data_IF_157578759393
#
_entry.id   IF_157578759393
#
_cell.length_a   1.000
_cell.length_b   1.000
_cell.length_c   1.000
_cell.angle_alpha   90.00
_cell.angle_beta   90.00
_cell.angle_gamma   90.00
#
_symmetry.space_group_name_H-M   'P 1'
#
loop_
_entity.id
_entity.type
_entity.pdbx_description
1 polymer ?
#
# COMPACT_ATOMS: atom_id res chain seq x y z
N UNK A 1 -42.42 14.49 32.20
CA UNK A 1 -42.21 13.08 31.66
C UNK A 1 -41.09 12.71 30.18
N UNK A 2 -41.87 13.61 29.41
CA UNK A 2 -41.76 13.51 27.73
C UNK A 2 -39.89 14.02 27.58
N UNK A 3 -39.49 15.47 28.56
CA UNK A 3 -38.41 15.80 28.25
C UNK A 3 -37.34 14.94 28.61
N UNK A 4 -37.46 14.28 29.58
CA UNK A 4 -36.67 12.91 30.02
C UNK A 4 -36.12 11.90 29.23
N UNK A 5 -37.24 11.91 28.14
CA UNK A 5 -36.96 10.65 27.80
C UNK A 5 -36.12 11.13 26.53
N UNK A 6 -36.27 11.94 26.09
CA UNK A 6 -35.95 12.93 24.57
C UNK A 6 -34.77 12.99 25.01
N UNK A 7 -34.06 13.79 26.23
CA UNK A 7 -32.57 13.80 26.27
C UNK A 7 -31.91 12.40 26.48
N UNK A 8 -32.23 11.09 27.26
CA UNK A 8 -32.05 10.40 27.23
C UNK A 8 -31.39 9.62 26.11
N UNK A 9 -32.95 9.61 24.84
CA UNK A 9 -32.35 9.12 23.38
C UNK A 9 -31.64 9.82 22.95
N UNK A 10 -31.07 10.71 23.26
CA UNK A 10 -30.31 12.06 22.24
C UNK A 10 -28.70 11.26 22.55
N UNK A 11 -28.80 11.34 23.96
CA UNK A 11 -27.42 10.58 24.66
C UNK A 11 -26.87 9.28 24.04
N UNK A 12 -28.10 8.29 23.95
CA UNK A 12 -27.78 6.95 23.47
C UNK A 12 -26.86 7.34 21.70
N UNK A 13 -28.30 8.14 21.30
CA UNK A 13 -27.13 8.25 19.49
C UNK A 13 -26.50 9.05 19.65
N UNK A 14 -25.92 9.90 20.77
CA UNK A 14 -24.60 10.59 20.39
C UNK A 14 -23.76 9.24 20.91
N UNK A 15 -23.87 8.38 21.87
CA UNK A 15 -23.28 7.02 22.22
C UNK A 15 -22.87 6.29 21.26
N UNK A 16 -23.62 5.98 20.33
CA UNK A 16 -23.78 5.01 18.65
C UNK A 16 -22.77 5.71 18.14
N UNK A 17 -22.75 7.17 17.72
CA UNK A 17 -22.00 7.72 16.73
C UNK A 17 -20.70 8.07 16.91
N UNK A 18 -20.21 7.91 17.98
CA UNK A 18 -18.60 7.92 18.54
C UNK A 18 -18.22 6.47 18.83
N UNK A 19 -18.44 5.30 18.62
CA UNK A 19 -18.68 4.36 18.37
C UNK A 19 -17.74 3.51 17.02
N UNK A 20 -17.54 4.54 16.56
CA UNK A 20 -16.81 4.31 14.75
C UNK A 20 -15.54 4.44 14.90
N UNK A 21 -14.81 3.39 15.92
CA UNK A 21 -13.13 3.10 16.13
C UNK A 21 -13.17 2.47 14.72
N UNK A 22 -12.61 2.81 13.35
CA UNK A 22 -12.09 2.47 12.55
C UNK A 22 -10.98 1.37 12.99
N UNK A 23 -11.19 -0.06 13.13
CA UNK A 23 -9.67 -1.12 13.27
C UNK A 23 -8.70 -0.61 12.71
N UNK A 24 -7.61 -0.21 13.01
CA UNK A 24 -6.51 0.11 12.48
C UNK A 24 -6.31 -1.45 11.79
N UNK A 25 -5.89 -1.98 10.66
CA UNK A 25 -5.22 -3.03 10.20
C UNK A 25 -3.77 -3.18 10.40
N UNK A 26 -3.42 -4.56 11.15
CA UNK A 26 -2.09 -4.60 11.56
C UNK A 26 -1.25 -5.24 10.62
N UNK A 27 -0.63 -5.04 9.85
CA UNK A 27 0.38 -5.83 9.19
C UNK A 27 1.62 -6.55 10.03
N UNK A 28 1.63 -7.57 8.86
CA UNK A 28 2.73 -8.93 9.72
C UNK A 28 4.35 -8.00 9.51
N UNK A 29 4.79 -8.21 10.29
CA UNK A 29 6.09 -7.43 10.41
C UNK A 29 7.50 -8.34 9.50
N UNK A 30 7.97 -8.13 8.42
CA UNK A 30 9.01 -9.18 7.96
C UNK A 30 9.99 -9.41 8.88
N UNK A 31 9.89 -11.02 8.47
CA UNK A 31 10.41 -11.87 9.32
C UNK A 31 11.62 -12.68 8.65
N UNK A 32 12.44 -13.25 8.92
CA UNK A 32 13.87 -13.82 8.25
C UNK A 32 13.44 -15.12 7.57
N UNK A 33 12.35 -15.32 7.15
CA UNK A 33 11.75 -16.62 5.77
C UNK A 33 11.25 -15.50 5.03
N UNK A 34 10.89 -14.44 5.08
CA UNK A 34 10.51 -13.46 3.70
C UNK A 34 11.59 -13.51 2.72
N UNK A 35 11.52 -13.32 1.79
CA UNK A 35 11.94 -13.43 0.17
C UNK A 35 11.93 -11.80 0.26
N UNK A 36 13.38 -11.68 0.24
CA UNK A 36 13.99 -10.21 -0.02
C UNK A 36 14.64 -9.76 -1.52
N UNK A 37 14.18 -8.94 -2.20
CA UNK A 37 14.86 -8.40 -3.34
C UNK A 37 15.17 -7.20 -3.69
N UNK A 38 16.39 -7.15 -3.58
CA UNK A 38 16.84 -5.44 -4.63
C UNK A 38 17.21 -5.36 -5.75
N UNK A 39 17.11 -4.38 -5.83
CA UNK A 39 17.09 -3.74 -7.51
C UNK A 39 16.96 -2.49 -8.29
N UNK A 40 16.72 -2.21 -9.32
CA UNK A 40 16.35 -1.03 -9.92
C UNK A 40 14.85 -0.99 -10.31
N UNK A 41 14.08 0.48 -9.99
CA UNK A 41 13.10 0.42 -10.85
C UNK A 41 12.98 1.61 -11.36
N UNK A 42 12.09 1.22 -12.78
CA UNK A 42 12.41 2.69 -13.65
C UNK A 42 11.04 3.20 -13.42
N UNK A 43 10.36 4.50 -13.02
CA UNK A 43 8.94 4.42 -12.65
C UNK A 43 8.50 5.12 -14.22
N UNK A 44 7.52 5.35 -14.98
CA UNK A 44 7.15 6.05 -15.89
C UNK A 44 5.35 6.69 -15.79
N UNK A 45 5.49 7.67 -15.11
CA UNK A 45 4.36 8.15 -14.65
C UNK A 45 3.54 8.84 -15.99
N UNK A 46 2.68 9.52 -15.90
CA UNK A 46 1.90 10.46 -16.76
C UNK A 46 2.64 11.91 -17.35
N UNK A 47 3.46 11.96 -16.15
CA UNK A 47 4.01 13.28 -16.14
C UNK A 47 5.58 13.22 -15.17
N UNK A 48 5.85 12.20 -15.02
CA UNK A 48 7.21 11.97 -14.08
C UNK A 48 7.60 10.58 -14.58
N UNK A 49 9.29 10.66 -14.58
CA UNK A 49 10.05 9.74 -14.92
C UNK A 49 11.18 9.69 -13.90
N UNK A 50 11.02 8.46 -12.93
CA UNK A 50 11.83 8.38 -11.85
C UNK A 50 12.76 6.92 -11.92
N UNK A 51 13.79 6.73 -11.48
CA UNK A 51 14.88 5.87 -11.94
C UNK A 51 15.04 5.66 -10.21
N UNK A 52 15.56 4.77 -9.26
CA UNK A 52 15.64 4.36 -8.41
C UNK A 52 15.89 2.88 -7.93
N UNK A 53 16.33 2.72 -6.82
CA UNK A 53 16.50 1.98 -5.89
C UNK A 53 15.16 1.28 -5.37
N UNK A 54 14.65 -0.43 -5.38
CA UNK A 54 14.13 -0.86 -5.10
C UNK A 54 14.35 -1.80 -4.18
N UNK A 55 13.37 -2.05 -3.48
CA UNK A 55 13.84 -3.44 -2.32
C UNK A 55 11.96 -3.66 -2.15
N UNK A 56 12.31 -5.28 -2.39
CA UNK A 56 10.49 -6.13 -2.40
C UNK A 56 10.93 -6.88 -1.30
N UNK A 57 9.86 -6.96 -0.16
CA UNK A 57 10.11 -8.56 0.79
C UNK A 57 8.82 -8.97 0.74
N UNK A 58 8.74 -10.54 0.47
CA UNK A 58 7.51 -10.97 0.98
C UNK A 58 7.33 -12.31 1.87
N UNK A 59 6.27 -12.72 2.04
CA UNK A 59 5.66 -13.46 2.72
C UNK A 59 5.31 -15.19 1.80
N UNK A 60 5.96 -16.17 2.52
CA UNK A 60 4.85 -17.42 1.70
C UNK A 60 3.61 -16.76 1.69
N UNK A 61 2.86 -16.28 2.80
CA UNK A 61 1.49 -16.20 2.96
C UNK A 61 0.84 -15.06 2.24
N UNK A 62 1.44 -14.32 1.79
CA UNK A 62 1.01 -13.09 0.81
C UNK A 62 1.24 -12.09 1.40
N UNK A 63 2.01 -11.46 2.47
CA UNK A 63 2.26 -10.09 3.15
C UNK A 63 3.51 -9.87 2.29
N UNK A 64 3.96 -8.39 2.01
CA UNK A 64 4.36 -7.41 0.68
C UNK A 64 5.11 -6.49 1.14
N UNK A 65 5.84 -6.00 1.16
CA UNK A 65 6.47 -4.54 1.04
C UNK A 65 7.19 -4.18 0.40
N UNK A 66 7.25 -3.19 -0.41
CA UNK A 66 8.27 -2.28 -1.26
C UNK A 66 8.28 -1.06 -0.83
N UNK A 67 9.66 -1.24 -1.50
CA UNK A 67 10.28 0.44 -1.18
C UNK A 67 11.03 0.96 -2.21
N UNK A 68 10.64 2.08 -2.37
CA UNK A 68 11.19 3.04 -3.76
C UNK A 68 11.89 4.20 -3.32
N UNK A 69 13.31 4.17 -3.56
CA UNK A 69 14.28 5.16 -3.26
C UNK A 69 14.82 5.51 -3.92
N UNK A 70 15.28 7.76 -4.34
CA UNK A 70 16.06 7.80 -5.11
C UNK A 70 16.94 8.57 -4.21
N UNK A 71 18.50 7.79 -4.22
CA UNK A 71 19.64 8.08 -3.66
C UNK A 71 19.39 7.93 -2.24
N UNK A 72 20.42 8.21 -1.16
CA UNK A 72 20.49 7.65 0.23
C UNK A 72 19.24 8.90 1.05
N UNK A 73 18.45 8.15 1.47
CA UNK A 73 17.72 8.94 2.56
C UNK A 73 16.62 9.47 1.62
N UNK A 74 16.04 9.09 0.38
CA UNK A 74 15.41 9.52 -0.19
C UNK A 74 14.16 8.86 -0.29
N UNK A 75 13.14 8.79 0.54
CA UNK A 75 11.94 7.44 0.01
C UNK A 75 10.96 8.32 -0.97
N UNK A 76 10.53 7.46 -2.10
CA UNK A 76 10.01 8.08 -2.98
C UNK A 76 8.77 7.45 -2.78
N UNK A 77 8.15 6.24 -2.55
CA UNK A 77 7.26 5.28 -2.06
C UNK A 77 7.42 4.27 -1.21
N UNK A 78 6.41 4.24 -0.75
CA UNK A 78 6.41 2.83 0.73
C UNK A 78 5.26 2.13 0.80
N UNK A 79 5.23 0.70 0.12
CA UNK A 79 3.81 -0.17 0.21
C UNK A 79 3.69 -1.06 1.17
N UNK A 80 2.98 -1.56 1.73
CA UNK A 80 3.10 -2.46 2.66
C UNK A 80 1.60 -3.21 2.40
N UNK A 81 0.89 -4.30 1.61
CA UNK A 81 0.56 -4.93 1.10
C UNK A 81 -0.24 -6.86 1.80
N UNK A 82 -1.31 -6.77 2.02
CA UNK A 82 -1.41 -8.21 2.26
C UNK A 82 -2.81 -8.62 1.08
N UNK A 83 -3.24 -9.50 1.81
CA UNK A 83 -4.57 -10.00 0.49
C UNK A 83 -5.31 -8.83 0.21
N UNK A 84 -6.05 -8.36 1.60
CA UNK A 84 -6.98 -7.72 1.99
C UNK A 84 -6.88 -5.96 2.07
N UNK A 85 -5.76 -5.53 2.52
CA UNK A 85 -5.12 -4.62 2.52
C UNK A 85 -3.98 -3.67 2.30
N UNK A 86 -3.81 -2.50 2.33
CA UNK A 86 -2.68 -1.41 1.93
C UNK A 86 -2.57 -0.73 2.72
N UNK A 87 -1.11 0.16 2.56
CA UNK A 87 -0.74 0.95 3.51
C UNK A 87 -0.03 1.66 2.62
N UNK A 88 0.12 2.80 1.88
CA UNK A 88 1.39 3.56 1.42
C UNK A 88 1.20 4.85 1.72
N UNK A 89 2.58 5.33 1.58
CA UNK A 89 3.59 6.57 1.63
C UNK A 89 4.42 6.91 0.69
N UNK A 90 4.73 8.68 1.15
CA UNK A 90 5.94 8.98 -0.03
C UNK A 90 5.33 10.00 -0.85
N UNK A 91 6.11 10.50 -1.40
CA UNK A 91 5.82 11.50 -2.09
C UNK A 91 4.78 11.13 -3.72
N UNK A 92 4.86 9.97 -4.17
CA UNK A 92 4.20 9.86 -5.38
C UNK A 92 2.96 9.00 -4.63
N UNK A 93 2.88 8.77 -3.68
CA UNK A 93 1.44 8.42 -3.18
C UNK A 93 0.59 9.69 -2.79
N UNK A 94 1.19 10.96 -3.17
CA UNK A 94 0.47 12.05 -2.95
C UNK A 94 0.29 12.46 -0.94
N UNK A 95 -0.38 11.84 -0.84
CA UNK A 95 -0.84 11.83 0.48
C UNK A 95 -0.77 10.08 0.96
N UNK A 96 -0.47 10.06 2.79
CA UNK A 96 -0.94 8.31 3.13
C UNK A 96 -2.07 7.92 2.74
N UNK A 97 -2.05 6.54 1.96
CA UNK A 97 -3.08 6.09 1.89
C UNK A 97 -3.33 4.82 2.90
N UNK A 98 -4.68 4.65 3.52
CA UNK A 98 -5.05 3.19 3.93
C UNK A 98 -6.28 2.48 4.08
N UNK A 99 -6.32 1.11 3.53
CA UNK A 99 -7.45 0.84 3.18
C UNK A 99 -7.51 -1.01 2.70
N UNK A 100 -9.07 -0.88 2.55
CA UNK A 100 -9.08 -2.11 1.71
C UNK A 100 -8.58 -1.81 0.23
N UNK A 101 -8.14 -3.07 -0.55
CA UNK A 101 -7.71 -3.35 -1.65
C UNK A 101 -8.80 -3.10 -2.90
N UNK A 102 -10.04 -3.59 -2.45
CA UNK A 102 -11.07 -3.75 -2.87
C UNK A 102 -11.35 -2.22 -3.14
N UNK A 103 -11.35 -0.89 -2.61
CA UNK A 103 -11.74 0.24 -2.82
C UNK A 103 -10.78 1.31 -2.47
N UNK A 104 -9.43 0.68 -3.28
CA UNK A 104 -8.01 1.76 -3.54
C UNK A 104 -8.55 2.31 -4.33
N UNK A 105 -7.89 4.11 -4.59
CA UNK A 105 -8.02 4.97 -5.70
C UNK A 105 -7.19 4.34 -6.56
N UNK A 106 -7.48 5.11 -7.82
CA UNK A 106 -7.23 4.75 -9.07
C UNK A 106 -5.84 4.88 -9.15
N UNK A 107 -5.46 5.93 -8.67
CA UNK A 107 -4.13 6.45 -9.05
C UNK A 107 -3.24 5.45 -8.35
N UNK A 108 -3.45 4.60 -7.32
CA UNK A 108 -2.50 3.51 -6.44
C UNK A 108 -2.75 1.81 -6.78
N UNK A 109 -3.71 1.60 -8.11
CA UNK A 109 -4.13 0.31 -8.77
C UNK A 109 -2.70 -0.14 -9.15
N UNK A 110 -2.03 0.68 -10.26
CA UNK A 110 -0.80 0.46 -11.18
C UNK A 110 0.16 -0.32 -9.70
N UNK A 111 0.50 0.21 -8.47
CA UNK A 111 1.44 -0.01 -8.00
C UNK A 111 1.07 -0.86 -6.93
N UNK A 112 -0.77 -1.01 -6.46
CA UNK A 112 -1.07 -2.48 -5.68
C UNK A 112 -1.07 -3.84 -6.79
N UNK A 113 -1.04 -3.77 -8.20
CA UNK A 113 -0.98 -4.71 -8.36
C UNK A 113 0.53 -5.92 -8.64
N UNK A 114 1.52 -4.91 -8.64
CA UNK A 114 3.13 -4.93 -8.65
C UNK A 114 2.87 -6.18 -7.40
N UNK A 115 2.13 -6.48 -6.43
CA UNK A 115 1.90 -7.11 -5.45
C UNK A 115 1.99 -8.99 -5.94
N UNK A 116 0.91 -9.21 -6.99
CA UNK A 116 1.23 -10.37 -7.47
C UNK A 116 2.25 -10.58 -8.53
N UNK A 117 2.60 -9.82 -9.55
CA UNK A 117 3.81 -9.52 -10.29
C UNK A 117 4.57 -10.38 -9.91
N UNK A 118 5.26 -9.29 -8.52
CA UNK A 118 7.05 -9.80 -7.87
C UNK A 118 6.55 -11.16 -7.39
N UNK A 119 5.55 -11.15 -6.51
CA UNK A 119 5.31 -12.50 -5.85
C UNK A 119 5.59 -14.08 -6.99
N UNK A 120 4.84 -13.93 -7.77
CA UNK A 120 5.02 -14.60 -8.93
C UNK A 120 6.01 -14.64 -9.39
N UNK A 121 7.36 -14.01 -9.89
CA UNK A 121 8.65 -13.47 -10.64
C UNK A 121 9.74 -15.02 -10.59
N UNK A 122 9.29 -15.57 -9.71
CA UNK A 122 10.42 -16.60 -10.10
C UNK A 122 11.96 -16.03 -9.82
N UNK A 123 12.66 -16.94 -10.48
CA UNK A 123 14.10 -16.76 -10.81
C UNK A 123 14.52 -15.84 -11.93
N UNK A 124 12.90 -14.75 -12.40
CA UNK A 124 13.20 -14.10 -13.33
C UNK A 124 13.96 -12.52 -12.61
N UNK A 125 15.02 -11.62 -13.36
CA UNK A 125 15.19 -10.73 -13.30
C UNK A 125 14.80 -9.60 -13.50
N UNK A 126 13.46 -9.41 -14.11
CA UNK A 126 13.41 -8.24 -14.87
C UNK A 126 11.57 -8.51 -15.09
N UNK A 127 11.33 -7.57 -14.61
CA UNK A 127 9.74 -7.78 -15.01
C UNK A 127 9.11 -5.88 -15.47
N UNK A 128 8.57 -6.02 -16.30
CA UNK A 128 7.39 -4.75 -16.93
C UNK A 128 6.27 -4.86 -16.69
N UNK A 129 5.47 -4.42 -16.10
CA UNK A 129 3.90 -3.71 -15.97
C UNK A 129 3.94 -2.49 -16.22
N UNK A 130 2.54 -2.59 -16.56
CA UNK A 130 1.96 -1.20 -17.15
C UNK A 130 0.24 -1.09 -16.93
N UNK A 131 0.23 0.15 -16.13
CA UNK A 131 -1.76 0.09 -15.94
C UNK A 131 -1.79 1.46 -16.13
N UNK A 132 -2.90 1.86 -16.82
CA UNK A 132 -3.46 3.21 -16.46
C UNK A 132 -2.19 4.07 -17.12
N UNK A 133 -1.50 3.71 -18.01
CA UNK A 133 -0.88 4.92 -18.36
C UNK A 133 -0.03 4.97 -17.44
N UNK A 134 1.03 4.32 -16.73
CA UNK A 134 2.01 4.05 -15.89
C UNK A 134 2.66 3.03 -16.33
N UNK A 135 3.72 2.44 -16.49
CA UNK A 135 4.73 1.82 -16.50
C UNK A 135 5.83 1.66 -15.18
N UNK A 136 6.17 0.38 -15.02
CA UNK A 136 6.92 0.26 -13.96
C UNK A 136 7.88 -1.37 -14.46
N UNK A 137 9.18 -0.83 -14.64
CA UNK A 137 10.33 -1.52 -15.04
C UNK A 137 11.07 -2.05 -13.94
N UNK A 138 11.29 -3.23 -13.65
CA UNK A 138 12.23 -3.67 -12.30
C UNK A 138 13.48 -4.53 -13.48
N UNK A 139 14.72 -4.42 -12.55
CA UNK A 139 15.85 -5.30 -12.98
C UNK A 139 16.48 -5.54 -11.51
N UNK A 140 16.70 -6.77 -11.05
CA UNK A 140 17.02 -7.24 -10.41
C UNK A 140 18.32 -7.92 -10.44
#
# INVERSE_FOLDING_TARGET
MRSVILRSALLVVIAVALSGCGTIHDFISPAPDWQARTGQLLYKGKRTTLIGEVLVRFSKKGDFELTFTKGPGVTLFELRQDATNFNVRGPLAGVKWSGSTANAPAHLRGWLELREKLMALGDQTSLTHTYGGERFTFRF
#
